data_IF_392418016477
#
_entry.id   IF_392418016477
#
_cell.length_a   1.000
_cell.length_b   1.000
_cell.length_c   1.000
_cell.angle_alpha   90.00
_cell.angle_beta   90.00
_cell.angle_gamma   90.00
#
_symmetry.space_group_name_H-M   'P 1'
#
loop_
_entity.id
_entity.type
_entity.pdbx_description
1 polymer ?
2 non-polymer ?
3 water ?
#
# COMPACT_ATOMS: atom_id res chain seq x y z
N UNK A 2 -18.78 4.91 -14.27
CA UNK A 2 -19.10 5.73 -13.10
C UNK A 2 -18.39 5.26 -11.83
N UNK A 3 -18.31 6.13 -10.81
CA UNK A 3 -17.62 5.76 -9.58
C UNK A 3 -18.08 4.42 -8.96
N UNK A 4 -19.37 4.13 -8.96
CA UNK A 4 -19.85 2.87 -8.36
C UNK A 4 -19.30 1.61 -9.02
N UNK A 5 -19.40 1.54 -10.35
CA UNK A 5 -18.83 0.42 -11.10
C UNK A 5 -17.31 0.33 -10.87
N UNK A 6 -16.66 1.48 -10.80
CA UNK A 6 -15.24 1.54 -10.52
C UNK A 6 -14.89 0.87 -9.20
N UNK A 7 -15.59 1.25 -8.13
CA UNK A 7 -15.37 0.67 -6.81
C UNK A 7 -15.66 -0.83 -6.81
N UNK A 9 -15.76 -3.14 -9.30
CA UNK A 9 -14.74 -3.86 -10.05
C UNK A 9 -13.39 -3.86 -9.34
N UNK A 10 -12.98 -2.69 -8.83
CA UNK A 10 -11.69 -2.60 -8.15
C UNK A 10 -11.65 -3.50 -6.90
N UNK A 11 -12.73 -3.51 -6.12
CA UNK A 11 -12.81 -4.39 -4.96
C UNK A 11 -12.65 -5.87 -5.33
N UNK A 12 -13.28 -6.28 -6.43
CA UNK A 12 -13.14 -7.65 -6.94
C UNK A 12 -11.69 -7.94 -7.33
N UNK A 13 -11.06 -7.02 -8.05
CA UNK A 13 -9.65 -7.15 -8.38
C UNK A 13 -8.77 -7.25 -7.13
N UNK A 14 -9.01 -6.40 -6.13
CA UNK A 14 -8.25 -6.47 -4.89
C UNK A 14 -8.37 -7.84 -4.21
N UNK A 15 -9.53 -8.48 -4.39
CA UNK A 15 -9.76 -9.79 -3.80
C UNK A 15 -8.86 -10.86 -4.39
N UNK A 16 -8.22 -10.55 -5.52
CA UNK A 16 -7.35 -11.50 -6.22
C UNK A 16 -5.92 -11.46 -5.75
N UNK A 17 -5.58 -10.47 -4.92
CA UNK A 17 -4.20 -10.28 -4.50
C UNK A 17 -3.61 -11.45 -3.70
N UNK A 18 -2.36 -11.78 -3.99
CA UNK A 18 -1.58 -12.65 -3.13
C UNK A 18 -0.17 -12.10 -3.07
N UNK A 19 0.76 -12.84 -2.48
CA UNK A 19 2.12 -12.34 -2.30
C UNK A 19 2.80 -11.97 -3.63
N UNK A 20 2.39 -12.61 -4.73
CA UNK A 20 3.11 -12.46 -6.01
C UNK A 20 2.84 -11.13 -6.69
N UNK A 21 3.90 -10.54 -7.23
CA UNK A 21 3.76 -9.28 -7.97
C UNK A 21 2.81 -9.45 -9.14
N UNK A 22 2.83 -10.63 -9.75
CA UNK A 22 1.91 -11.01 -10.81
C UNK A 22 0.43 -10.73 -10.49
N UNK A 23 0.03 -10.92 -9.23
CA UNK A 23 -1.36 -10.76 -8.83
C UNK A 23 -1.74 -9.28 -8.63
N UNK A 24 -0.73 -8.43 -8.56
CA UNK A 24 -0.92 -7.04 -8.19
C UNK A 24 -0.98 -6.16 -9.43
N UNK A 25 -0.58 -6.72 -10.58
CA UNK A 25 -0.50 -5.95 -11.80
C UNK A 25 -1.86 -5.48 -12.32
N UNK A 26 -2.81 -6.38 -12.42
CA UNK A 26 -4.12 -6.02 -12.96
C UNK A 26 -4.86 -4.97 -12.13
N UNK A 27 -4.87 -5.13 -10.79
CA UNK A 27 -5.53 -4.07 -9.99
C UNK A 27 -4.82 -2.73 -10.11
N UNK A 28 -3.50 -2.75 -10.27
CA UNK A 28 -2.73 -1.51 -10.44
C UNK A 28 -3.02 -0.83 -11.77
N UNK A 29 -3.12 -1.61 -12.83
CA UNK A 29 -3.44 -1.08 -14.16
C UNK A 29 -4.85 -0.46 -14.19
N UNK A 30 -5.80 -1.13 -13.55
CA UNK A 30 -7.16 -0.62 -13.42
C UNK A 30 -7.20 0.72 -12.67
N UNK A 31 -6.52 0.78 -11.53
CA UNK A 31 -6.49 1.99 -10.72
C UNK A 31 -5.96 3.17 -11.51
N UNK A 32 -5.00 2.90 -12.38
CA UNK A 32 -4.33 3.93 -13.17
C UNK A 32 -5.17 4.32 -14.38
N UNK A 33 -5.77 3.32 -15.00
CA UNK A 33 -6.68 3.56 -16.13
C UNK A 33 -7.84 4.45 -15.72
N UNK A 34 -8.21 4.38 -14.45
CA UNK A 34 -9.33 5.14 -13.92
C UNK A 34 -8.88 6.11 -12.84
N UNK A 35 -7.81 6.82 -13.15
CA UNK A 35 -7.24 7.82 -12.25
C UNK A 35 -8.28 8.83 -11.79
N UNK A 36 -9.30 9.04 -12.63
CA UNK A 36 -10.36 10.00 -12.30
C UNK A 36 -11.11 9.57 -11.03
N UNK A 37 -11.07 8.27 -10.74
CA UNK A 37 -11.75 7.73 -9.58
C UNK A 37 -10.77 7.51 -8.41
N UNK A 38 -9.60 8.15 -8.45
CA UNK A 38 -8.54 7.88 -7.46
C UNK A 38 -8.99 7.97 -5.99
N UNK A 39 -9.84 8.95 -5.68
CA UNK A 39 -10.29 9.09 -4.32
C UNK A 39 -11.15 7.91 -3.91
N UNK A 40 -12.05 7.48 -4.79
CA UNK A 40 -12.92 6.33 -4.52
C UNK A 40 -12.07 5.08 -4.35
N UNK A 41 -11.16 4.89 -5.29
CA UNK A 41 -10.34 3.69 -5.35
C UNK A 41 -9.35 3.64 -4.18
N UNK A 42 -8.76 4.78 -3.83
CA UNK A 42 -7.88 4.83 -2.66
C UNK A 42 -8.64 4.45 -1.38
N UNK A 43 -9.92 4.83 -1.31
CA UNK A 43 -10.74 4.46 -0.17
C UNK A 43 -11.05 2.97 -0.18
N UNK A 44 -11.11 2.38 -1.37
CA UNK A 44 -11.30 0.93 -1.46
C UNK A 44 -10.11 0.20 -0.83
N UNK A 45 -8.91 0.73 -1.05
CA UNK A 45 -7.68 0.17 -0.48
C UNK A 45 -7.74 0.19 1.04
N UNK A 46 -8.09 1.34 1.62
CA UNK A 46 -8.24 1.42 3.08
C UNK A 46 -9.41 0.60 3.64
N UNK A 47 -10.48 0.47 2.88
CA UNK A 47 -11.58 -0.39 3.29
C UNK A 47 -11.11 -1.84 3.45
N UNK A 48 -10.30 -2.30 2.50
CA UNK A 48 -9.78 -3.65 2.55
C UNK A 48 -8.71 -3.81 3.63
N UNK A 49 -7.92 -2.77 3.87
CA UNK A 49 -6.98 -2.79 5.00
C UNK A 49 -7.70 -2.96 6.34
N UNK A 50 -8.72 -2.13 6.56
CA UNK A 50 -9.44 -2.10 7.83
C UNK A 50 -10.13 -3.40 8.19
N UNK A 51 -10.64 -4.10 7.19
CA UNK A 51 -11.43 -5.30 7.45
C UNK A 51 -10.65 -6.57 7.12
N UNK A 52 -9.41 -6.42 6.65
CA UNK A 52 -8.62 -7.56 6.21
C UNK A 52 -7.83 -8.22 7.34
N UNK A 53 -7.54 -9.50 7.15
CA UNK A 53 -6.62 -10.24 8.01
C UNK A 53 -5.23 -9.63 7.88
N UNK A 54 -4.31 -9.99 8.77
CA UNK A 54 -2.94 -9.53 8.62
C UNK A 54 -2.30 -10.00 7.33
N UNK A 55 -2.65 -11.20 6.87
CA UNK A 55 -2.13 -11.65 5.57
C UNK A 55 -2.60 -10.74 4.43
N UNK A 56 -3.90 -10.41 4.43
CA UNK A 56 -4.46 -9.50 3.44
C UNK A 56 -3.84 -8.11 3.51
N UNK A 57 -3.59 -7.64 4.73
CA UNK A 57 -3.00 -6.33 4.90
C UNK A 57 -1.59 -6.24 4.31
N UNK A 58 -0.82 -7.30 4.50
CA UNK A 58 0.53 -7.38 3.95
C UNK A 58 0.48 -7.40 2.42
N UNK A 59 -0.45 -8.16 1.86
CA UNK A 59 -0.57 -8.21 0.40
C UNK A 59 -1.00 -6.88 -0.18
N UNK A 60 -1.82 -6.14 0.55
CA UNK A 60 -2.19 -4.78 0.13
C UNK A 60 -1.00 -3.83 0.19
N UNK A 62 2.10 -4.79 -0.37
CA UNK A 62 2.85 -5.13 -1.59
C UNK A 62 2.18 -4.45 -2.79
N UNK A 63 0.86 -4.57 -2.88
CA UNK A 63 0.11 -3.93 -3.98
C UNK A 63 0.37 -2.42 -4.06
N UNK A 64 0.43 -1.76 -2.91
CA UNK A 64 0.73 -0.33 -2.84
C UNK A 64 2.09 -0.04 -3.43
N UNK A 65 3.05 -0.93 -3.19
CA UNK A 65 4.39 -0.80 -3.76
C UNK A 65 4.31 -0.93 -5.29
N UNK A 66 3.65 -1.98 -5.74
CA UNK A 66 3.43 -2.22 -7.18
C UNK A 66 2.68 -1.06 -7.87
N UNK A 67 1.64 -0.56 -7.19
CA UNK A 67 0.89 0.60 -7.69
C UNK A 67 1.80 1.82 -7.86
N UNK A 68 2.58 2.14 -6.84
CA UNK A 68 3.52 3.24 -6.95
C UNK A 68 4.52 3.05 -8.11
N UNK A 69 5.11 1.86 -8.22
CA UNK A 69 6.05 1.59 -9.30
C UNK A 69 5.40 1.80 -10.66
N UNK A 71 2.69 3.61 -11.29
CA UNK A 71 2.42 5.03 -11.44
C UNK A 71 3.65 5.75 -12.01
N UNK A 72 4.83 5.45 -11.46
CA UNK A 72 6.05 6.09 -11.92
C UNK A 72 6.38 5.68 -13.36
N UNK A 73 6.12 4.44 -13.71
CA UNK A 73 6.35 4.00 -15.08
C UNK A 73 5.40 4.67 -16.07
N UNK A 74 4.27 5.16 -15.54
CA UNK A 74 3.29 5.87 -16.35
C UNK A 74 3.54 7.38 -16.39
N UNK A 75 4.60 7.82 -15.71
CA UNK A 75 4.97 9.23 -15.71
C UNK A 75 4.13 10.10 -14.77
N UNK A 76 3.38 9.48 -13.87
CA UNK A 76 2.57 10.23 -12.91
C UNK A 76 3.41 10.77 -11.75
N UNK A 77 3.01 11.90 -11.19
CA UNK A 77 3.75 12.43 -10.03
C UNK A 77 2.89 12.64 -8.80
N UNK A 78 1.58 12.83 -8.98
CA UNK A 78 0.70 13.06 -7.85
C UNK A 78 -0.25 11.90 -7.68
N UNK A 79 -1.51 12.21 -7.36
CA UNK A 79 -2.54 11.19 -7.28
C UNK A 79 -2.23 10.16 -6.20
N UNK A 80 -2.25 8.88 -6.58
CA UNK A 80 -1.98 7.79 -5.63
C UNK A 80 -0.65 8.00 -4.90
N UNK A 81 0.36 8.48 -5.62
CA UNK A 81 1.68 8.68 -5.05
C UNK A 81 1.67 9.66 -3.89
N UNK A 82 0.95 10.77 -4.03
CA UNK A 82 0.84 11.75 -2.95
C UNK A 82 0.02 11.22 -1.77
N UNK A 84 -0.40 7.98 -0.86
CA UNK A 84 0.36 6.94 -0.17
C UNK A 84 1.51 7.53 0.64
N UNK A 85 2.18 8.54 0.08
CA UNK A 85 3.25 9.24 0.78
C UNK A 85 2.75 9.91 2.05
N UNK A 86 1.64 10.64 1.95
CA UNK A 86 1.03 11.31 3.10
C UNK A 86 0.66 10.29 4.17
N UNK A 87 0.19 9.13 3.74
CA UNK A 87 -0.37 8.16 4.68
C UNK A 87 0.58 7.03 5.06
N UNK A 88 1.86 7.17 4.74
CA UNK A 88 2.80 6.05 4.92
C UNK A 88 2.88 5.51 6.34
N UNK A 89 2.88 6.39 7.33
CA UNK A 89 2.96 5.92 8.71
C UNK A 89 1.64 5.28 9.16
N UNK A 90 0.52 5.79 8.67
CA UNK A 90 -0.77 5.12 8.91
C UNK A 90 -0.76 3.72 8.34
N UNK A 91 -0.24 3.59 7.12
CA UNK A 91 -0.16 2.30 6.46
C UNK A 91 0.65 1.34 7.31
N UNK A 92 1.80 1.81 7.81
CA UNK A 92 2.65 0.98 8.67
C UNK A 92 1.91 0.56 9.94
N UNK A 93 1.19 1.49 10.54
CA UNK A 93 0.46 1.22 11.78
C UNK A 93 -0.58 0.12 11.59
N UNK A 94 -1.21 0.11 10.42
CA UNK A 94 -2.22 -0.89 10.08
C UNK A 94 -1.60 -2.26 9.81
N UNK A 95 -0.53 -2.30 9.03
CA UNK A 95 0.07 -3.57 8.62
C UNK A 95 0.96 -4.19 9.71
N UNK A 96 1.70 -3.35 10.42
CA UNK A 96 2.61 -3.78 11.47
C UNK A 96 2.34 -3.02 12.77
N UNK A 97 1.20 -3.32 13.41
CA UNK A 97 0.81 -2.63 14.65
C UNK A 97 1.62 -3.09 15.86
N UNK A 98 1.44 -2.42 17.00
CA UNK A 98 2.01 -2.88 18.26
C UNK A 98 1.53 -4.31 18.53
N UNK A 99 2.37 -5.10 19.18
CA UNK A 99 2.03 -6.49 19.45
C UNK A 99 2.76 -7.43 18.51
N UNK A 100 2.36 -8.69 18.52
CA UNK A 100 3.09 -9.74 17.80
C UNK A 100 3.04 -9.63 16.28
N UNK A 101 1.97 -9.03 15.73
CA UNK A 101 1.88 -8.90 14.27
C UNK A 101 2.93 -7.94 13.73
N UNK A 102 3.34 -6.99 14.56
CA UNK A 102 4.41 -6.06 14.19
C UNK A 102 5.69 -6.84 13.95
N UNK A 103 5.97 -7.82 14.79
CA UNK A 103 7.15 -8.67 14.62
C UNK A 103 7.00 -9.60 13.41
N UNK A 104 5.82 -10.21 13.26
CA UNK A 104 5.57 -11.10 12.15
C UNK A 104 5.69 -10.42 10.78
N UNK A 105 5.33 -9.14 10.70
CA UNK A 105 5.35 -8.43 9.43
C UNK A 105 6.50 -7.43 9.23
N UNK A 106 7.41 -7.33 10.20
CA UNK A 106 8.43 -6.29 10.12
C UNK A 106 9.35 -6.36 8.87
N UNK A 107 9.87 -7.55 8.54
CA UNK A 107 10.76 -7.58 7.37
C UNK A 107 10.03 -7.25 6.05
N UNK A 108 8.76 -7.61 5.98
CA UNK A 108 8.00 -7.42 4.75
C UNK A 108 7.64 -5.94 4.59
N UNK A 109 7.39 -5.26 5.70
CA UNK A 109 7.08 -3.84 5.64
C UNK A 109 8.38 -3.07 5.39
N UNK A 110 9.48 -3.54 5.97
CA UNK A 110 10.77 -2.95 5.69
C UNK A 110 11.13 -3.02 4.21
N UNK A 111 10.79 -4.12 3.56
CA UNK A 111 11.10 -4.26 2.14
C UNK A 111 10.35 -3.20 1.34
N UNK A 112 9.07 -3.02 1.64
CA UNK A 112 8.26 -2.03 0.95
C UNK A 112 8.75 -0.60 1.22
N UNK A 113 9.09 -0.33 2.47
CA UNK A 113 9.53 1.02 2.84
C UNK A 113 10.80 1.39 2.10
N UNK A 114 11.71 0.43 1.98
CA UNK A 114 12.97 0.65 1.27
C UNK A 114 12.71 0.92 -0.21
N UNK A 115 11.81 0.14 -0.79
CA UNK A 115 11.40 0.31 -2.18
C UNK A 115 10.80 1.70 -2.41
N UNK A 116 9.84 2.09 -1.58
CA UNK A 116 9.23 3.40 -1.68
C UNK A 116 10.26 4.54 -1.49
N UNK A 117 11.17 4.35 -0.56
CA UNK A 117 12.24 5.32 -0.31
C UNK A 117 13.21 5.46 -1.51
N UNK A 118 13.64 4.34 -2.07
CA UNK A 118 14.54 4.35 -3.22
C UNK A 118 13.88 5.02 -4.44
N UNK A 119 12.57 4.86 -4.55
CA UNK A 119 11.86 5.44 -5.68
C UNK A 119 11.30 6.82 -5.35
N UNK A 120 11.77 7.40 -4.23
CA UNK A 120 11.48 8.79 -3.88
C UNK A 120 9.99 9.09 -3.71
N UNK A 121 9.21 8.04 -3.42
CA UNK A 121 7.80 8.21 -3.08
C UNK A 121 7.71 8.79 -1.67
N UNK A 122 8.63 8.37 -0.80
CA UNK A 122 8.74 8.94 0.55
C UNK A 122 10.14 9.52 0.76
N UNK A 123 10.23 10.64 1.50
CA UNK A 123 11.52 11.28 1.74
C UNK A 123 12.25 10.67 2.95
N UNK A 124 13.39 11.28 3.30
CA UNK A 124 14.24 10.75 4.37
C UNK A 124 13.53 10.76 5.72
N UNK A 125 12.84 11.85 6.03
CA UNK A 125 12.14 11.96 7.30
C UNK A 125 11.00 10.95 7.46
N UNK A 126 10.15 10.83 6.43
CA UNK A 126 9.10 9.81 6.40
C UNK A 126 9.66 8.39 6.57
N UNK A 127 10.69 8.06 5.80
CA UNK A 127 11.31 6.74 5.86
C UNK A 127 11.85 6.47 7.27
N UNK A 128 12.52 7.47 7.83
CA UNK A 128 13.06 7.36 9.18
C UNK A 128 11.93 7.17 10.19
N UNK A 129 10.86 7.96 10.06
CA UNK A 129 9.70 7.83 10.93
C UNK A 129 9.04 6.45 10.81
N UNK A 130 8.82 6.01 9.57
CA UNK A 130 8.13 4.73 9.34
C UNK A 130 8.98 3.55 9.79
N UNK A 132 11.21 3.68 12.19
CA UNK A 132 11.19 3.70 13.67
C UNK A 132 9.89 3.07 14.21
N UNK A 133 8.80 3.26 13.46
CA UNK A 133 7.53 2.66 13.84
C UNK A 133 7.61 1.14 13.78
N UNK A 134 8.14 0.62 12.67
CA UNK A 134 8.33 -0.81 12.53
C UNK A 134 9.20 -1.37 13.65
N UNK A 135 10.29 -0.69 13.98
CA UNK A 135 11.16 -1.18 15.04
C UNK A 135 10.43 -1.20 16.38
N UNK A 136 9.75 -0.11 16.72
CA UNK A 136 8.96 -0.06 17.96
C UNK A 136 7.93 -1.21 18.02
N UNK A 137 7.28 -1.47 16.91
CA UNK A 137 6.25 -2.52 16.86
C UNK A 137 6.82 -3.95 16.75
N UNK A 138 8.06 -4.07 16.29
CA UNK A 138 8.72 -5.37 16.33
C UNK A 138 9.10 -5.71 17.77
N UNK A 139 9.57 -4.71 18.50
CA UNK A 139 10.10 -4.96 19.84
C UNK A 139 9.00 -5.12 20.89
N UNK A 140 7.84 -4.53 20.65
CA UNK A 140 6.74 -4.59 21.60
C UNK A 140 5.39 -4.84 20.91
#
# INVERSE_FOLDING_TARGET
XDPFEGRXTFLQLLGKLNASQFSQIKPAQFAIKHLDLEEDLYSCIWEELESGSFNTRVNIXYFVDTLCEXCLKNGLTGGYLNXISRDICKLVQNVAPIGAAGAANAPEVRKVLQSLHEKKVIDDNQYKDAXATVEAHEQA
#
